data_IF_203292964836
#
_entry.id   IF_203292964836
#
_cell.length_a   1.000
_cell.length_b   1.000
_cell.length_c   1.000
_cell.angle_alpha   90.00
_cell.angle_beta   90.00
_cell.angle_gamma   90.00
#
_symmetry.space_group_name_H-M   'P 1'
#
loop_
_entity.id
_entity.type
_entity.pdbx_description
1 polymer ?
#
# COMPACT_ATOMS: atom_id res chain seq x y z
N UNK A 1 -43.99 7.27 71.91
CA UNK A 1 -43.39 8.95 71.09
C UNK A 1 -42.15 8.88 71.44
N UNK A 2 -41.53 8.63 70.89
CA UNK A 2 -39.28 8.80 70.82
C UNK A 2 -38.82 9.55 70.43
N UNK A 3 -38.46 11.01 71.19
CA UNK A 3 -38.34 12.24 70.84
C UNK A 3 -36.79 11.83 69.93
N UNK A 4 -36.48 11.87 68.76
CA UNK A 4 -35.66 11.86 67.73
C UNK A 4 -34.48 12.95 67.91
N UNK A 5 -33.16 13.06 69.00
CA UNK A 5 -32.64 14.25 69.15
C UNK A 5 -31.61 14.53 67.87
N UNK A 6 -32.16 15.53 67.10
CA UNK A 6 -30.76 15.75 66.02
C UNK A 6 -29.58 16.46 66.36
N UNK A 7 -28.57 15.69 66.41
CA UNK A 7 -27.54 16.18 66.44
C UNK A 7 -27.21 17.37 65.30
N UNK A 8 -26.06 18.49 65.99
CA UNK A 8 -25.50 19.41 65.03
C UNK A 8 -24.25 18.75 63.92
N UNK A 9 -24.40 18.64 62.82
CA UNK A 9 -23.43 18.13 62.11
C UNK A 9 -22.42 19.12 62.22
N UNK A 10 -21.02 18.84 62.27
CA UNK A 10 -20.33 19.63 62.18
C UNK A 10 -19.54 20.08 61.08
N UNK A 11 -19.30 21.57 60.99
CA UNK A 11 -18.71 22.48 59.95
C UNK A 11 -17.39 21.74 59.06
N UNK A 12 -17.42 21.46 58.31
CA UNK A 12 -16.59 21.22 57.34
C UNK A 12 -15.64 22.32 56.87
N UNK A 13 -14.41 22.72 57.56
CA UNK A 13 -14.07 23.52 57.25
C UNK A 13 -13.13 23.71 55.76
N UNK A 14 -13.77 24.51 54.91
CA UNK A 14 -13.11 24.72 54.08
C UNK A 14 -12.02 25.40 54.04
N UNK A 15 -10.63 24.74 54.14
CA UNK A 15 -9.49 25.33 53.88
C UNK A 15 -9.50 26.49 52.62
N UNK A 16 -9.32 27.22 52.76
CA UNK A 16 -9.16 28.33 51.82
C UNK A 16 -7.37 27.71 51.22
N UNK A 17 -8.06 26.87 50.36
CA UNK A 17 -7.05 27.17 48.66
C UNK A 17 -6.32 28.61 48.22
N UNK A 18 -5.78 28.71 48.59
CA UNK A 18 -4.83 29.91 48.39
C UNK A 18 -4.74 29.53 47.01
N UNK A 19 -4.59 29.98 45.73
CA UNK A 19 -4.14 29.56 44.59
C UNK A 19 -3.09 30.81 44.48
N UNK A 20 -2.04 30.13 44.58
CA UNK A 20 -0.93 30.54 44.48
C UNK A 20 -0.46 30.57 43.06
N UNK A 21 -0.96 31.90 42.38
CA UNK A 21 -0.40 32.43 41.41
C UNK A 21 0.48 32.59 41.22
N UNK A 22 1.13 31.46 40.25
CA UNK A 22 2.61 30.99 39.78
C UNK A 22 3.05 32.83 39.49
N UNK A 23 4.60 33.42 39.82
CA UNK A 23 4.78 34.73 39.83
C UNK A 23 4.98 34.83 38.31
N UNK A 24 3.81 35.59 38.00
CA UNK A 24 4.04 36.60 36.43
C UNK A 24 5.33 37.54 36.54
N UNK A 25 6.45 36.33 35.77
CA UNK A 25 7.77 36.95 35.87
C UNK A 25 7.58 38.54 34.53
N UNK A 26 7.85 39.47 35.06
CA UNK A 26 7.72 40.39 33.67
C UNK A 26 8.71 40.38 33.09
N UNK A 27 7.45 39.51 31.34
CA UNK A 27 8.53 39.39 30.59
C UNK A 27 9.09 40.41 29.50
N UNK A 28 10.28 41.34 29.67
CA UNK A 28 10.77 42.12 28.98
C UNK A 28 10.18 42.21 27.94
N UNK A 29 10.26 43.39 27.09
CA UNK A 29 9.98 44.01 25.89
C UNK A 29 11.20 43.02 24.82
N UNK A 30 12.22 43.27 25.11
CA UNK A 30 12.93 43.19 24.77
C UNK A 30 13.31 40.81 24.17
N UNK A 31 12.71 40.39 25.48
CA UNK A 31 12.56 38.89 25.37
C UNK A 31 11.50 38.42 24.60
N UNK A 32 10.34 39.95 25.14
CA UNK A 32 8.69 38.95 23.73
C UNK A 32 9.25 39.14 22.54
N UNK A 33 9.93 40.13 22.04
CA UNK A 33 10.28 40.04 20.59
C UNK A 33 11.18 38.91 20.36
N UNK A 34 11.78 38.67 20.94
CA UNK A 34 13.20 37.66 20.99
C UNK A 34 12.60 36.31 20.67
N UNK A 35 11.55 35.90 21.54
CA UNK A 35 10.67 34.76 21.74
C UNK A 35 9.96 34.44 20.14
N UNK A 36 9.07 35.74 19.74
CA UNK A 36 8.54 35.74 18.99
C UNK A 36 8.96 35.80 17.53
N UNK A 37 10.10 36.18 17.21
CA UNK A 37 10.98 36.12 16.17
C UNK A 37 11.67 34.85 16.02
N UNK A 38 12.06 34.12 17.51
CA UNK A 38 12.33 32.77 17.18
C UNK A 38 11.42 31.70 16.30
N UNK A 39 9.82 32.24 17.55
CA UNK A 39 8.90 31.56 16.99
C UNK A 39 8.11 31.20 15.49
N UNK A 40 8.33 32.78 14.77
CA UNK A 40 8.31 32.85 13.87
C UNK A 40 9.52 32.59 12.72
N UNK A 41 10.79 32.22 13.40
CA UNK A 41 11.57 31.86 12.00
C UNK A 41 11.56 30.34 12.45
N UNK A 42 11.35 29.80 13.78
CA UNK A 42 10.92 28.01 13.87
C UNK A 42 9.76 27.84 12.83
N UNK A 43 8.89 28.54 12.85
CA UNK A 43 7.61 28.03 12.03
C UNK A 43 7.33 27.91 10.49
N UNK A 44 8.43 28.97 10.50
CA UNK A 44 8.61 29.13 9.16
C UNK A 44 9.48 28.09 8.21
N UNK A 45 10.69 27.78 9.03
CA UNK A 45 11.52 27.20 8.53
C UNK A 45 10.55 25.43 8.20
N UNK A 46 9.71 25.09 9.71
CA UNK A 46 8.90 23.87 9.86
C UNK A 46 7.90 23.79 8.28
N UNK A 47 7.07 25.14 8.02
CA UNK A 47 6.17 25.28 6.78
C UNK A 47 6.85 25.20 5.50
N UNK A 48 8.19 25.75 5.41
CA UNK A 48 8.96 25.71 4.25
C UNK A 48 9.67 24.05 4.02
N UNK A 49 9.67 23.33 4.99
CA UNK A 49 9.64 22.29 5.07
C UNK A 49 9.26 21.25 4.75
N UNK A 50 8.02 21.32 5.21
CA UNK A 50 6.63 20.40 4.96
C UNK A 50 6.43 20.73 3.35
N UNK A 51 6.31 21.92 3.12
CA UNK A 51 5.96 22.52 1.44
C UNK A 51 6.93 21.81 0.63
N UNK A 52 8.08 22.03 0.83
CA UNK A 52 9.00 21.55 -0.36
C UNK A 52 8.90 19.38 -0.06
N UNK A 53 8.30 19.05 1.33
CA UNK A 53 8.01 17.40 1.07
C UNK A 53 6.75 17.04 -0.10
N UNK A 54 6.04 17.89 0.21
CA UNK A 54 4.61 17.89 -0.34
C UNK A 54 4.68 18.45 -1.75
N UNK A 55 5.46 19.24 -1.97
CA UNK A 55 6.02 18.92 -3.83
C UNK A 55 6.74 17.76 -4.21
N UNK A 56 7.73 17.53 -3.38
CA UNK A 56 8.04 16.51 -3.79
C UNK A 56 7.46 15.17 -4.22
N UNK A 57 6.51 14.67 -2.98
CA UNK A 57 5.42 14.27 -2.75
C UNK A 57 4.99 13.49 -4.03
N UNK A 58 4.54 14.93 -5.04
CA UNK A 58 3.57 15.01 -6.05
C UNK A 58 4.54 15.17 -7.35
N UNK A 59 5.55 14.55 -7.00
CA UNK A 59 6.40 14.30 -8.26
C UNK A 59 6.57 12.74 -8.30
N UNK A 60 6.30 11.82 -9.06
CA UNK A 60 6.54 10.68 -9.26
C UNK A 60 7.98 10.21 -8.92
N UNK A 61 8.71 9.70 -8.26
CA UNK A 61 9.80 9.55 -8.30
C UNK A 61 10.06 8.32 -9.52
N UNK A 62 9.42 8.11 -9.97
CA UNK A 62 9.65 6.74 -11.18
C UNK A 62 10.59 6.97 -12.06
N UNK A 63 12.38 6.62 -11.77
CA UNK A 63 13.28 6.68 -12.65
C UNK A 63 13.50 5.86 -13.66
N UNK A 64 13.15 4.55 -13.30
CA UNK A 64 13.17 3.69 -14.32
C UNK A 64 12.26 2.26 -14.81
N UNK A 65 11.48 2.99 -15.63
CA UNK A 65 10.68 1.38 -16.24
C UNK A 65 11.64 0.56 -16.93
N UNK A 66 11.78 -0.57 -16.24
CA UNK A 66 12.35 -1.81 -17.30
C UNK A 66 11.78 -1.45 -18.57
N UNK A 67 12.58 -1.88 -19.76
CA UNK A 67 11.98 -1.84 -20.80
C UNK A 67 11.09 -2.82 -20.86
N UNK A 68 10.13 -2.60 -21.64
CA UNK A 68 8.58 -3.39 -21.15
C UNK A 68 8.82 -4.54 -22.29
N UNK A 69 9.92 -4.36 -23.20
CA UNK A 69 10.30 -5.79 -24.39
C UNK A 69 11.37 -6.03 -24.44
N UNK A 70 11.03 -7.44 -24.21
CA UNK A 70 12.45 -8.21 -23.94
C UNK A 70 12.35 -9.44 -25.35
N UNK A 71 13.82 -9.81 -25.79
CA UNK A 71 13.76 -10.58 -26.40
C UNK A 71 13.56 -12.12 -25.77
N UNK A 72 12.84 -12.72 -26.88
CA UNK A 72 12.52 -14.57 -26.04
C UNK A 72 13.23 -15.08 -27.01
N UNK A 73 13.91 -14.84 -28.13
CA UNK A 73 14.66 -15.81 -28.82
C UNK A 73 14.05 -16.29 -30.46
N UNK A 74 14.08 -17.33 -30.97
CA UNK A 74 13.55 -17.59 -32.21
C UNK A 74 12.36 -18.32 -32.17
N UNK A 75 11.00 -18.57 -32.96
CA UNK A 75 10.33 -19.59 -32.69
C UNK A 75 10.79 -20.94 -32.58
N UNK A 76 11.49 -21.34 -33.43
CA UNK A 76 11.57 -22.77 -33.58
C UNK A 76 12.37 -23.38 -32.35
N UNK A 77 12.68 -22.05 -31.03
CA UNK A 77 12.73 -22.36 -30.02
C UNK A 77 11.54 -22.88 -28.92
N UNK A 78 11.05 -22.87 -29.64
CA UNK A 78 9.27 -23.31 -28.65
C UNK A 78 8.79 -24.26 -29.25
N UNK A 79 8.20 -25.22 -28.54
CA UNK A 79 7.73 -26.54 -28.88
C UNK A 79 6.20 -26.25 -29.00
N UNK A 80 5.52 -26.19 -30.10
CA UNK A 80 3.72 -26.16 -30.51
C UNK A 80 2.69 -26.94 -29.09
N UNK A 81 2.40 -26.59 -28.79
CA UNK A 81 1.24 -27.10 -27.59
C UNK A 81 2.07 -27.18 -26.21
N UNK A 82 2.82 -26.53 -25.87
CA UNK A 82 3.81 -26.30 -24.97
C UNK A 82 3.75 -25.30 -24.24
N UNK A 83 4.04 -24.57 -23.13
CA UNK A 83 4.54 -23.71 -22.31
C UNK A 83 5.85 -23.74 -21.41
N UNK A 84 6.62 -22.08 -22.11
CA UNK A 84 8.05 -22.29 -21.87
C UNK A 84 7.61 -21.53 -20.27
N UNK A 85 8.24 -21.50 -19.30
CA UNK A 85 8.53 -21.51 -18.12
C UNK A 85 9.46 -20.60 -18.00
N UNK A 86 10.62 -20.68 -18.54
CA UNK A 86 11.90 -19.90 -18.49
C UNK A 86 11.96 -17.87 -18.08
N UNK A 87 10.64 -17.83 -18.61
CA UNK A 87 9.83 -16.34 -18.43
C UNK A 87 9.35 -15.50 -17.66
N UNK A 88 8.34 -17.11 -16.77
CA UNK A 88 7.60 -16.88 -15.67
C UNK A 88 8.40 -15.77 -14.46
N UNK A 89 9.69 -16.83 -13.53
CA UNK A 89 10.09 -15.91 -12.79
C UNK A 89 10.67 -14.43 -13.18
N UNK A 90 10.96 -14.49 -13.92
CA UNK A 90 11.56 -12.89 -14.64
C UNK A 90 11.21 -11.75 -14.60
N UNK A 91 10.08 -12.00 -15.59
CA UNK A 91 9.65 -11.71 -16.61
C UNK A 91 7.72 -11.55 -16.27
N UNK A 92 7.03 -12.47 -15.33
CA UNK A 92 5.97 -12.78 -14.97
C UNK A 92 5.05 -12.87 -16.52
N UNK A 93 6.23 -14.15 -17.22
CA UNK A 93 5.49 -13.85 -18.65
C UNK A 93 5.39 -15.35 -18.92
N UNK A 94 4.18 -16.39 -19.74
CA UNK A 94 4.30 -17.64 -20.22
C UNK A 94 4.43 -17.38 -22.07
N UNK A 95 4.85 -17.85 -22.55
CA UNK A 95 5.28 -17.85 -23.89
C UNK A 95 4.47 -19.40 -24.37
N UNK A 96 3.63 -19.19 -24.92
CA UNK A 96 3.19 -20.37 -25.79
C UNK A 96 3.54 -20.19 -27.15
N UNK A 97 3.17 -21.57 -27.77
CA UNK A 97 3.25 -21.54 -29.33
C UNK A 97 2.10 -22.08 -29.77
N UNK A 98 1.01 -22.10 -30.88
CA UNK A 98 0.45 -22.39 -31.20
C UNK A 98 0.72 -22.71 -32.65
N UNK A 99 -0.44 -23.25 -33.98
CA UNK A 99 -0.13 -23.22 -34.86
C UNK A 99 -0.85 -21.36 -35.86
N UNK A 100 -0.91 -20.58 -35.20
CA UNK A 100 -0.74 -19.33 -35.35
C UNK A 100 0.46 -18.28 -35.23
N UNK A 101 0.87 -19.00 -34.37
CA UNK A 101 2.18 -17.91 -33.61
C UNK A 101 2.89 -18.22 -32.54
N UNK A 102 3.85 -17.31 -31.67
CA UNK A 102 4.01 -17.45 -30.77
C UNK A 102 2.81 -15.95 -29.65
N UNK A 103 2.57 -16.74 -28.72
CA UNK A 103 1.62 -15.79 -27.97
C UNK A 103 2.08 -15.64 -26.31
N UNK A 104 2.22 -14.51 -26.17
CA UNK A 104 2.60 -14.44 -24.21
C UNK A 104 1.09 -14.07 -23.28
N UNK A 105 1.24 -14.85 -22.25
CA UNK A 105 0.32 -15.00 -21.62
C UNK A 105 0.65 -14.18 -20.00
N UNK A 106 0.44 -13.20 -18.66
CA UNK A 106 0.30 -12.66 -17.84
C UNK A 106 -0.12 -13.99 -16.90
N UNK A 107 1.28 -14.11 -15.65
CA UNK A 107 0.80 -15.08 -15.11
C UNK A 107 0.20 -14.95 -13.85
N UNK A 108 -0.36 -13.79 -14.06
CA UNK A 108 -1.38 -13.10 -13.23
C UNK A 108 -2.46 -13.46 -12.76
N UNK A 109 -3.31 -14.20 -12.24
CA UNK A 109 -4.73 -14.61 -12.09
C UNK A 109 -5.98 -13.61 -12.04
N UNK A 110 -6.53 -13.71 -13.14
CA UNK A 110 -7.53 -12.72 -13.28
C UNK A 110 -8.73 -12.47 -12.00
N UNK A 111 -8.83 -13.47 -11.08
CA UNK A 111 -9.35 -13.61 -9.87
C UNK A 111 -8.86 -12.05 -8.48
N UNK A 112 -7.41 -12.93 -8.03
CA UNK A 112 -7.22 -11.90 -7.02
C UNK A 112 -5.66 -11.65 -7.11
N UNK A 113 -5.15 -12.03 -8.47
CA UNK A 113 -3.44 -11.84 -8.66
C UNK A 113 -2.59 -12.98 -8.35
N UNK A 114 -3.86 -14.33 -7.67
CA UNK A 114 -2.25 -15.29 -7.47
C UNK A 114 -1.71 -15.70 -8.78
N UNK A 115 -0.33 -16.37 -8.67
CA UNK A 115 0.17 -16.86 -10.02
C UNK A 115 -0.57 -18.62 -10.16
N UNK A 116 -1.53 -18.64 -11.47
CA UNK A 116 -1.63 -20.48 -11.61
C UNK A 116 -0.13 -21.02 -12.18
N UNK A 117 -0.49 -22.28 -11.69
CA UNK A 117 0.62 -23.45 -12.13
C UNK A 117 0.14 -24.35 -13.51
N UNK A 118 1.07 -24.49 -14.47
CA UNK A 118 1.02 -24.79 -15.70
C UNK A 118 0.99 -26.33 -15.02
N UNK A 119 -0.19 -26.99 -16.01
CA UNK A 119 0.01 -28.70 -15.25
C UNK A 119 0.18 -29.11 -16.73
N UNK A 120 1.21 -29.69 -17.36
CA UNK A 120 1.95 -30.17 -18.69
C UNK A 120 0.99 -31.13 -19.05
N UNK A 121 1.05 -31.89 -17.77
CA UNK A 121 -0.18 -32.94 -18.53
C UNK A 121 -1.16 -33.12 -18.79
N UNK A 122 -2.51 -32.33 -18.27
CA UNK A 122 -3.39 -31.84 -18.52
C UNK A 122 -3.44 -31.00 -19.23
N UNK A 123 -2.46 -29.83 -19.95
CA UNK A 123 -2.34 -28.70 -20.79
C UNK A 123 -3.30 -27.88 -20.26
N UNK A 124 -3.44 -27.50 -18.70
CA UNK A 124 -4.32 -26.24 -17.94
C UNK A 124 -3.32 -25.50 -17.15
N UNK A 125 -3.29 -24.43 -16.91
CA UNK A 125 -3.38 -23.82 -15.74
C UNK A 125 -4.38 -23.98 -14.99
N UNK A 126 -3.78 -23.99 -13.29
CA UNK A 126 -4.81 -24.42 -12.45
C UNK A 126 -3.97 -23.18 -11.57
N UNK A 127 -4.88 -22.16 -10.71
CA UNK A 127 -4.64 -21.69 -9.53
C UNK A 127 -4.65 -21.72 -8.05
N UNK A 128 -3.68 -22.07 -7.54
CA UNK A 128 -3.86 -23.05 -6.06
C UNK A 128 -4.81 -22.07 -5.11
N UNK A 129 -4.50 -20.81 -5.27
CA UNK A 129 -5.45 -19.90 -4.17
C UNK A 129 -7.17 -20.27 -4.25
N UNK A 130 -7.83 -20.22 -5.52
CA UNK A 130 -9.07 -19.93 -4.89
C UNK A 130 -9.39 -21.38 -6.69
N UNK A 131 -8.93 -22.09 -7.37
CA UNK A 131 -8.69 -23.10 -8.19
C UNK A 131 -9.45 -22.41 -9.56
N UNK A 132 -9.44 -21.48 -9.67
CA UNK A 132 -9.30 -21.27 -10.82
C UNK A 132 -8.80 -21.69 -12.11
N UNK A 133 -9.26 -22.52 -12.94
CA UNK A 133 -8.62 -22.90 -14.21
C UNK A 133 -8.80 -22.23 -15.43
N UNK A 134 -7.52 -22.13 -16.52
CA UNK A 134 -7.36 -21.38 -17.18
C UNK A 134 -6.83 -22.69 -18.42
N UNK A 135 -7.69 -22.65 -20.12
CA UNK A 135 -7.15 -23.38 -20.88
C UNK A 135 -5.16 -22.92 -21.43
N UNK A 136 -4.57 -23.50 -22.10
CA UNK A 136 -3.33 -23.65 -22.52
C UNK A 136 -3.27 -21.95 -23.53
N UNK A 137 -4.75 -21.87 -24.15
CA UNK A 137 -4.97 -20.68 -24.71
C UNK A 137 -5.05 -19.03 -23.49
N UNK A 138 -5.32 -19.10 -22.50
CA UNK A 138 -5.38 -18.85 -21.69
C UNK A 138 -6.90 -18.30 -21.07
N UNK A 139 -7.61 -18.76 -22.03
CA UNK A 139 -8.94 -18.38 -21.43
C UNK A 139 -9.32 -19.69 -20.37
N UNK A 140 -10.45 -18.71 -19.18
CA UNK A 140 -10.79 -19.42 -18.21
C UNK A 140 -12.05 -20.29 -18.55
N UNK A 141 -11.84 -21.45 -18.08
CA UNK A 141 -13.02 -22.44 -17.99
C UNK A 141 -13.93 -23.05 -16.29
N UNK A 142 -13.22 -22.60 -15.37
CA UNK A 142 -13.49 -23.60 -14.01
C UNK A 142 -12.76 -22.39 -12.78
N UNK A 143 -13.99 -21.86 -12.48
CA UNK A 143 -13.34 -21.81 -10.93
C UNK A 143 -13.78 -19.85 -10.59
N UNK A 144 -13.42 -19.11 -10.12
CA UNK A 144 -13.97 -17.36 -9.76
C UNK A 144 -13.49 -16.55 -10.44
N UNK A 145 -12.34 -16.94 -11.43
CA UNK A 145 -11.47 -15.78 -12.25
C UNK A 145 -12.74 -15.45 -13.14
N UNK A 146 -13.07 -13.68 -13.34
CA UNK A 146 -14.04 -13.43 -14.55
C UNK A 146 -13.20 -13.07 -15.81
N UNK A 147 -12.33 -13.31 -15.83
CA UNK A 147 -11.92 -13.48 -17.18
C UNK A 147 -10.60 -13.72 -17.98
N UNK A 148 -10.18 -14.03 -19.01
CA UNK A 148 -9.25 -14.70 -19.13
C UNK A 148 -7.68 -13.98 -18.48
N UNK A 149 -6.78 -15.27 -18.84
CA UNK A 149 -5.56 -14.40 -18.74
C UNK A 149 -4.88 -13.32 -19.47
N UNK A 150 -4.26 -12.60 -18.95
CA UNK A 150 -3.91 -11.42 -20.37
C UNK A 150 -2.95 -11.63 -20.93
N UNK A 151 -3.21 -11.03 -22.19
CA UNK A 151 -2.18 -11.23 -23.25
C UNK A 151 -1.46 -10.23 -23.77
N UNK A 152 0.00 -10.24 -23.90
CA UNK A 152 0.93 -9.30 -24.32
C UNK A 152 0.65 -9.30 -25.52
N UNK A 153 1.48 -8.51 -26.38
CA UNK A 153 1.05 -8.07 -28.11
C UNK A 153 2.67 -7.75 -28.18
#
# INVERSE_FOLDING_TARGET
MAEQKLEPQASVGIKDATIETAPHGDVSRKSFIGWMTLGWTAFSLATGGFLTMMVRYLFPNVLFEPPQSFKIGFPDDFTIGEIDLRFKNKYAVWIGRNDEGIYALSTVCTHLGCTPNWMGTEKKFKCPCHGSGFRISGVHFEGPAPRPLERFK
#
